data_IF_931105530271
#
_entry.id   IF_931105530271
#
_cell.length_a   1.000
_cell.length_b   1.000
_cell.length_c   1.000
_cell.angle_alpha   90.00
_cell.angle_beta   90.00
_cell.angle_gamma   90.00
#
_symmetry.space_group_name_H-M   'P 1'
#
loop_
_entity.id
_entity.type
_entity.pdbx_description
1 polymer ?
#
# COMPACT_ATOMS: atom_id res chain seq x y z
N UNK A 1 -2.65 -17.98 -31.36
CA UNK A 1 -2.96 -16.73 -31.22
C UNK A 1 -0.89 -16.31 -30.98
N UNK A 2 -0.48 -15.46 -31.86
CA UNK A 2 1.25 -15.04 -32.01
C UNK A 2 0.77 -13.87 -30.98
N UNK A 3 1.69 -14.36 -29.94
CA UNK A 3 1.78 -13.37 -28.88
C UNK A 3 2.18 -12.07 -29.14
N UNK A 4 2.00 -11.23 -30.05
CA UNK A 4 2.46 -9.55 -29.86
C UNK A 4 1.60 -8.83 -28.96
N UNK A 5 2.04 -7.91 -28.17
CA UNK A 5 1.84 -7.55 -26.95
C UNK A 5 1.44 -6.26 -28.13
N UNK A 6 0.14 -5.45 -27.79
CA UNK A 6 -0.60 -4.21 -28.52
C UNK A 6 -0.78 -3.58 -27.44
N UNK A 7 0.70 -2.52 -27.40
CA UNK A 7 0.39 -1.20 -26.36
C UNK A 7 -0.98 -0.54 -26.92
N UNK A 8 -1.36 -0.59 -27.89
CA UNK A 8 -2.58 0.22 -27.99
C UNK A 8 -4.04 -0.24 -27.94
N UNK A 9 -3.72 -1.73 -27.54
CA UNK A 9 -4.82 -2.42 -27.15
C UNK A 9 -4.67 -2.76 -26.05
N UNK A 10 -3.52 -2.20 -25.46
CA UNK A 10 -3.57 -2.47 -23.89
C UNK A 10 -4.01 -1.19 -23.23
N UNK A 11 -3.23 0.13 -24.03
CA UNK A 11 -4.13 1.07 -23.45
C UNK A 11 -5.20 1.70 -23.44
N UNK A 12 -5.91 1.13 -24.81
CA UNK A 12 -7.22 1.65 -24.97
C UNK A 12 -8.42 0.61 -23.86
N UNK A 13 -7.88 -0.49 -23.26
CA UNK A 13 -8.63 -1.57 -22.93
C UNK A 13 -8.12 -1.02 -21.08
N UNK A 14 -7.36 -0.86 -20.84
CA UNK A 14 -7.01 -0.36 -19.32
C UNK A 14 -7.50 0.94 -18.70
N UNK A 15 -7.12 2.01 -19.72
CA UNK A 15 -7.32 3.62 -19.60
C UNK A 15 -8.44 3.50 -18.47
N UNK A 16 -9.63 3.21 -19.61
CA UNK A 16 -10.83 3.54 -19.08
C UNK A 16 -11.38 2.53 -17.44
N UNK A 17 -10.47 1.45 -17.47
CA UNK A 17 -10.98 1.09 -16.36
C UNK A 17 -10.44 1.24 -15.18
N UNK A 18 -9.07 1.73 -15.11
CA UNK A 18 -8.18 2.32 -14.29
C UNK A 18 -9.21 3.69 -13.71
N UNK A 19 -9.58 4.72 -14.69
CA UNK A 19 -10.23 5.97 -14.59
C UNK A 19 -11.57 5.24 -13.38
N UNK A 20 -12.56 4.35 -14.13
CA UNK A 20 -13.75 3.80 -13.45
C UNK A 20 -13.56 3.35 -12.27
N UNK A 21 -12.72 2.86 -11.79
CA UNK A 21 -12.23 2.04 -10.66
C UNK A 21 -11.85 2.92 -9.40
N UNK A 22 -10.87 3.61 -9.79
CA UNK A 22 -10.30 5.25 -8.64
C UNK A 22 -11.79 5.56 -8.59
N UNK A 23 -12.74 6.16 -9.38
CA UNK A 23 -14.14 7.30 -9.65
C UNK A 23 -15.01 6.27 -8.68
N UNK A 24 -15.25 4.77 -8.27
CA UNK A 24 -15.86 4.31 -7.40
C UNK A 24 -15.29 3.99 -6.20
N UNK A 25 -13.95 3.73 -5.95
CA UNK A 25 -13.12 3.95 -5.25
C UNK A 25 -13.40 4.77 -3.81
N UNK A 26 -13.63 6.49 -4.92
CA UNK A 26 -13.39 7.80 -4.25
C UNK A 26 -14.85 8.02 -3.68
N UNK A 27 -15.94 7.35 -4.15
CA UNK A 27 -17.28 7.50 -4.22
C UNK A 27 -17.37 6.40 -2.46
N UNK A 28 -17.19 5.28 -2.82
CA UNK A 28 -17.53 4.47 -1.39
C UNK A 28 -16.81 4.82 -0.41
N UNK A 29 -15.69 5.69 -0.48
CA UNK A 29 -15.05 5.63 0.79
C UNK A 29 -15.80 6.74 1.43
N UNK A 30 -16.07 7.76 0.81
CA UNK A 30 -16.80 9.17 1.18
C UNK A 30 -18.15 8.65 2.37
N UNK A 31 -18.48 7.52 1.89
CA UNK A 31 -19.66 6.93 2.81
C UNK A 31 -19.45 6.37 3.90
N UNK A 32 -18.00 5.42 3.91
CA UNK A 32 -17.77 4.43 4.46
C UNK A 32 -16.49 5.07 6.15
N UNK A 33 -16.43 5.87 5.83
CA UNK A 33 -14.80 5.95 6.46
C UNK A 33 -14.41 7.33 7.70
N UNK A 34 -14.17 6.80 8.83
CA UNK A 34 -13.56 7.77 9.80
C UNK A 34 -12.07 7.59 9.32
N UNK A 35 -11.49 8.29 8.51
CA UNK A 35 -10.14 8.75 8.55
C UNK A 35 -9.33 8.87 9.65
N UNK A 36 -8.23 8.44 10.06
CA UNK A 36 -7.64 8.54 11.50
C UNK A 36 -6.37 9.39 11.56
N UNK A 37 -5.57 9.59 9.99
CA UNK A 37 -4.23 9.74 10.09
C UNK A 37 -4.13 11.34 9.08
N UNK A 38 -4.77 11.07 7.60
CA UNK A 38 -4.89 11.74 6.24
C UNK A 38 -5.47 11.75 5.52
N UNK A 39 -5.32 11.92 4.17
CA UNK A 39 -7.08 11.80 2.86
C UNK A 39 -6.61 11.35 2.18
N UNK A 40 -7.72 10.34 1.76
CA UNK A 40 -7.90 10.21 0.51
C UNK A 40 -7.36 10.78 -0.46
N UNK A 41 -6.27 10.23 -1.50
CA UNK A 41 -5.70 11.08 -2.38
C UNK A 41 -5.83 10.30 -4.07
N UNK A 42 -6.21 11.05 -4.74
CA UNK A 42 -5.99 10.12 -6.65
C UNK A 42 -4.72 10.73 -6.65
N UNK A 43 -4.18 9.83 -7.60
CA UNK A 43 -3.17 9.87 -8.49
C UNK A 43 -3.37 9.83 -9.84
N UNK A 44 -2.68 10.44 -10.71
CA UNK A 44 -2.75 10.11 -12.21
C UNK A 44 -0.81 9.75 -12.19
N UNK A 45 -0.74 8.73 -13.03
CA UNK A 45 0.23 8.23 -13.40
C UNK A 45 0.70 8.00 -15.14
N UNK A 46 1.59 8.46 -15.41
CA UNK A 46 2.03 8.85 -16.68
C UNK A 46 3.49 7.79 -16.53
N UNK A 47 2.75 7.00 -17.64
CA UNK A 47 3.82 5.93 -18.10
C UNK A 47 4.63 6.77 -19.05
N UNK A 48 6.23 6.00 -19.43
CA UNK A 48 6.89 6.40 -20.56
C UNK A 48 6.46 6.19 -22.13
N UNK A 49 5.77 5.72 -22.24
CA UNK A 49 4.39 5.48 -23.19
C UNK A 49 3.03 6.29 -23.42
N UNK A 50 2.97 7.37 -22.88
CA UNK A 50 2.26 7.97 -23.12
C UNK A 50 0.93 7.69 -22.52
N UNK A 51 1.06 6.91 -21.87
CA UNK A 51 -0.82 6.54 -21.32
C UNK A 51 -0.76 6.84 -19.54
N UNK A 52 -2.12 7.05 -19.27
CA UNK A 52 -2.27 8.31 -17.78
C UNK A 52 -2.97 7.06 -17.02
N UNK A 53 -2.66 6.36 -15.93
CA UNK A 53 -3.37 5.53 -15.08
C UNK A 53 -3.66 5.93 -13.78
N UNK A 54 -4.63 5.97 -13.36
CA UNK A 54 -5.69 6.35 -12.11
C UNK A 54 -5.40 5.60 -10.95
N UNK A 55 -5.00 6.00 -9.78
CA UNK A 55 -5.16 4.98 -8.87
C UNK A 55 -5.41 6.12 -7.44
N UNK A 56 -5.93 4.93 -7.06
CA UNK A 56 -6.75 5.91 -5.61
C UNK A 56 -5.47 5.51 -4.22
N UNK A 57 -5.01 6.04 -3.12
CA UNK A 57 -4.55 5.52 -2.02
C UNK A 57 -5.33 5.45 -1.02
N UNK A 58 -5.62 4.96 0.41
CA UNK A 58 -6.31 4.95 1.08
C UNK A 58 -6.13 6.20 2.20
N UNK A 59 -4.89 6.51 2.27
CA UNK A 59 -4.12 7.91 3.44
C UNK A 59 -3.31 8.21 2.31
N UNK A 60 -3.11 9.55 2.11
CA UNK A 60 -1.77 10.61 2.25
C UNK A 60 -2.08 11.29 3.24
N UNK A 61 -0.42 11.61 3.83
CA UNK A 61 -0.16 12.32 5.08
C UNK A 61 1.66 13.08 4.80
N UNK A 62 1.82 14.29 5.58
CA UNK A 62 3.35 14.30 5.28
C UNK A 62 3.49 14.01 7.18
N UNK A 63 4.91 13.30 6.21
CA UNK A 63 6.15 12.68 7.86
C UNK A 63 7.35 13.41 7.14
N UNK A 64 7.99 13.80 8.42
CA UNK A 64 9.42 14.45 8.64
C UNK A 64 9.77 15.08 6.75
N UNK A 65 8.57 15.63 6.21
CA UNK A 65 9.33 16.45 5.34
C UNK A 65 8.99 15.28 4.08
N UNK A 66 8.60 14.36 3.83
CA UNK A 66 8.17 13.14 3.04
C UNK A 66 6.57 12.95 2.39
N UNK A 67 6.43 12.52 1.76
CA UNK A 67 4.56 12.27 1.56
C UNK A 67 4.68 10.85 1.45
N UNK A 68 3.84 10.58 2.85
CA UNK A 68 3.56 9.07 2.63
C UNK A 68 2.35 8.68 1.66
N UNK A 69 2.23 7.53 1.20
CA UNK A 69 1.49 6.90 0.46
C UNK A 69 1.19 5.65 1.35
N UNK A 70 -0.14 5.93 1.78
CA UNK A 70 -0.64 4.58 2.72
C UNK A 70 -1.88 3.82 2.16
N UNK A 71 -1.91 2.44 1.81
CA UNK A 71 -3.11 1.29 2.21
C UNK A 71 -3.33 0.79 4.02
N UNK A 72 -4.24 0.44 3.41
CA UNK A 72 -4.30 -0.29 5.06
C UNK A 72 -5.30 -1.34 4.74
N UNK A 73 -4.89 -2.42 5.50
CA UNK A 73 -6.13 -3.32 6.01
C UNK A 73 -6.05 -3.47 7.23
N UNK A 74 -7.03 -4.29 7.41
CA UNK A 74 -8.01 -4.54 8.85
C UNK A 74 -8.50 -6.18 8.59
N UNK A 75 -7.91 -6.89 9.74
CA UNK A 75 -9.19 -7.84 10.36
C UNK A 75 -9.76 -7.48 11.62
N UNK A 76 -10.81 -7.57 11.59
CA UNK A 76 -12.05 -7.41 12.05
C UNK A 76 -12.20 -8.18 13.45
N UNK A 77 -11.74 -9.92 13.09
CA UNK A 77 -11.68 -10.76 14.03
C UNK A 77 -10.35 -11.58 14.35
N UNK A 78 -9.45 -11.03 13.72
CA UNK A 78 -8.29 -11.64 13.99
C UNK A 78 -7.16 -11.02 14.20
N UNK A 79 -5.75 -11.81 14.48
CA UNK A 79 -4.30 -10.86 14.91
C UNK A 79 -4.22 -10.11 13.76
N UNK A 80 -3.76 -10.42 12.44
CA UNK A 80 -3.82 -10.18 10.84
C UNK A 80 -4.79 -10.02 9.98
N UNK A 81 -4.71 -8.79 8.96
CA UNK A 81 -5.91 -9.23 7.79
C UNK A 81 -5.20 -10.66 6.86
N UNK A 82 -6.08 -11.38 6.09
CA UNK A 82 -5.55 -12.03 5.40
C UNK A 82 -4.63 -11.87 4.52
N UNK A 83 -3.78 -13.13 3.56
CA UNK A 83 -3.27 -13.09 3.34
C UNK A 83 -3.50 -12.10 1.63
N UNK A 84 -4.78 -12.93 1.03
CA UNK A 84 -5.61 -11.81 0.04
C UNK A 84 -5.51 -10.44 0.12
N UNK A 85 -5.86 -9.92 1.42
CA UNK A 85 -5.94 -8.55 1.89
C UNK A 85 -4.26 -7.67 1.75
N UNK A 86 -3.48 -8.26 2.18
CA UNK A 86 -2.17 -8.33 2.33
C UNK A 86 -1.49 -7.74 0.79
N UNK A 87 -2.05 -9.42 0.18
CA UNK A 87 -1.19 -9.19 -1.10
C UNK A 87 -1.83 -8.01 -1.92
N UNK A 88 -3.63 -7.77 -2.00
CA UNK A 88 -3.58 -6.33 -2.86
C UNK A 88 -2.94 -5.46 -1.88
N UNK A 89 -3.22 -5.03 -1.08
CA UNK A 89 -2.25 -3.24 -0.62
C UNK A 89 -1.18 -3.43 -0.92
N UNK A 90 -0.43 -4.82 -1.01
CA UNK A 90 1.39 -4.83 -1.46
C UNK A 90 1.24 -4.58 -3.01
N UNK A 91 0.44 -4.85 -3.35
CA UNK A 91 0.61 -4.93 -5.27
C UNK A 91 -0.25 -3.44 -5.92
N UNK A 92 -0.96 -3.10 -5.08
CA UNK A 92 -1.62 -1.90 -5.15
C UNK A 92 0.13 -0.61 -5.05
N UNK A 93 0.50 -0.97 -4.01
CA UNK A 93 1.93 0.50 -3.48
C UNK A 93 2.85 -0.26 -4.28
N UNK A 94 2.98 -1.69 -4.66
CA UNK A 94 4.27 -1.84 -5.94
C UNK A 94 4.53 -0.78 -6.74
N UNK A 95 3.09 -0.58 -7.24
CA UNK A 95 2.95 0.69 -8.20
C UNK A 95 3.01 2.14 -7.70
N UNK A 96 2.86 2.49 -6.50
CA UNK A 96 3.56 3.80 -6.36
C UNK A 96 4.67 3.77 -5.85
N UNK A 97 5.79 2.68 -5.37
CA UNK A 97 6.72 2.85 -5.22
C UNK A 97 7.90 2.43 -6.36
N UNK A 98 7.04 2.42 -7.95
CA UNK A 98 7.95 2.32 -9.12
C UNK A 98 7.60 3.62 -9.80
N UNK A 99 7.18 4.33 -9.00
CA UNK A 99 6.91 5.66 -9.51
C UNK A 99 8.40 6.48 -9.55
N UNK A 100 8.88 7.39 -10.50
CA UNK A 100 10.29 7.49 -10.54
C UNK A 100 10.43 8.92 -10.13
N UNK A 101 8.92 10.15 -10.51
CA UNK A 101 9.21 11.44 -9.54
C UNK A 101 7.67 11.68 -9.73
N UNK A 102 7.42 11.86 -8.11
CA UNK A 102 6.22 12.09 -7.58
C UNK A 102 5.59 14.08 -7.53
N UNK A 103 4.81 14.28 -8.32
CA UNK A 103 4.49 15.94 -8.38
C UNK A 103 3.63 16.15 -7.33
N UNK A 104 3.45 17.27 -6.84
CA UNK A 104 2.30 18.21 -6.55
C UNK A 104 2.57 19.86 -6.68
N UNK A 105 1.27 20.24 -7.51
CA UNK A 105 1.47 21.56 -7.96
C UNK A 105 2.79 21.88 -8.76
N UNK A 106 3.07 20.67 -9.44
CA UNK A 106 4.18 20.86 -10.44
C UNK A 106 5.46 20.77 -9.85
N UNK A 107 5.53 20.77 -8.35
CA UNK A 107 7.23 20.56 -7.35
C UNK A 107 7.19 19.26 -6.93
N UNK A 108 8.05 18.47 -7.67
CA UNK A 108 8.76 17.45 -7.36
C UNK A 108 8.62 17.29 -5.71
N UNK A 109 8.16 16.33 -5.34
CA UNK A 109 8.48 15.69 -3.78
C UNK A 109 8.69 14.14 -2.96
N UNK A 110 9.82 14.17 -2.36
CA UNK A 110 10.28 12.85 -1.93
C UNK A 110 8.73 12.53 -1.51
N UNK A 111 8.60 11.39 -1.68
CA UNK A 111 7.41 10.52 -1.08
C UNK A 111 8.44 8.55 -0.47
N UNK A 112 7.07 8.06 0.03
CA UNK A 112 7.57 6.27 0.51
C UNK A 112 6.20 6.11 0.52
N UNK A 113 6.25 4.77 0.39
CA UNK A 113 4.72 3.91 0.41
C UNK A 113 4.95 3.12 1.69
N UNK A 114 3.54 2.96 2.13
CA UNK A 114 3.03 2.37 3.23
C UNK A 114 2.30 1.27 3.36
N UNK A 115 2.57 0.17 3.88
CA UNK A 115 1.18 -0.90 4.60
C UNK A 115 0.78 -0.93 5.60
N UNK A 116 -0.16 -0.36 6.32
CA UNK A 116 -0.97 -0.09 7.41
C UNK A 116 -1.64 -1.19 7.61
N UNK A 117 -1.40 -2.14 8.52
CA UNK A 117 -1.86 -3.28 9.00
C UNK A 117 -2.46 -3.56 10.29
N UNK A 118 -3.78 -3.47 10.32
CA UNK A 118 -4.71 -3.24 11.67
C UNK A 118 -5.36 -4.93 12.35
N UNK A 119 -5.34 -5.03 12.89
CA UNK A 119 -6.17 -6.35 14.02
C UNK A 119 -5.97 -5.88 15.75
N UNK A 120 -6.56 -7.24 16.22
CA UNK A 120 -6.73 -7.40 17.34
C UNK A 120 -5.28 -7.82 17.85
N UNK A 121 -4.44 -6.54 18.05
CA UNK A 121 -3.38 -6.85 18.69
C UNK A 121 -2.97 -5.79 19.57
N UNK A 122 -1.54 -5.90 20.08
CA UNK A 122 -1.39 -4.81 21.35
C UNK A 122 -0.07 -4.00 21.35
N UNK A 123 0.18 -2.81 21.08
CA UNK A 123 1.21 -2.39 20.99
C UNK A 123 1.67 -2.12 19.07
N UNK A 124 2.41 -1.98 18.78
CA UNK A 124 2.68 -1.37 17.18
C UNK A 124 4.17 -2.05 16.91
N UNK A 125 4.72 -2.20 15.58
CA UNK A 125 5.37 -3.34 15.08
C UNK A 125 5.88 -2.35 13.35
N UNK A 126 7.04 -1.61 13.29
CA UNK A 126 7.28 -0.65 12.11
C UNK A 126 8.35 -1.96 11.52
N UNK A 127 8.01 -2.13 10.13
CA UNK A 127 9.10 -3.05 9.53
C UNK A 127 9.83 -2.21 8.44
N UNK A 128 11.41 -2.48 8.11
CA UNK A 128 11.70 -3.68 8.49
C UNK A 128 12.36 -3.79 10.27
N UNK A 129 12.46 -4.43 10.89
CA UNK A 129 12.90 -4.36 12.89
C UNK A 129 13.70 -5.44 12.49
N UNK A 130 14.66 -5.47 13.71
CA UNK A 130 15.17 -6.51 14.10
C UNK A 130 14.62 -7.52 14.58
N UNK A 131 15.62 -8.80 14.03
CA UNK A 131 14.57 -10.17 15.04
C UNK A 131 14.38 -10.27 16.32
N UNK A 132 14.87 -9.29 17.51
CA UNK A 132 14.62 -9.42 18.89
C UNK A 132 13.45 -8.74 18.83
N UNK A 133 13.08 -7.62 18.01
CA UNK A 133 12.05 -6.86 18.41
C UNK A 133 10.83 -7.60 17.89
N UNK A 134 11.20 -7.96 16.72
CA UNK A 134 9.62 -9.31 16.02
C UNK A 134 9.45 -10.18 16.81
N UNK A 135 10.68 -10.80 17.52
CA UNK A 135 10.36 -11.53 18.52
C UNK A 135 9.73 -11.51 20.29
N UNK A 136 9.95 -10.45 19.99
CA UNK A 136 9.69 -9.82 21.63
C UNK A 136 7.69 -9.54 21.50
N UNK A 137 7.36 -8.92 19.82
CA UNK A 137 6.33 -8.35 18.87
C UNK A 137 5.20 -9.90 18.87
N UNK A 138 5.62 -10.75 18.70
CA UNK A 138 5.24 -11.94 18.25
C UNK A 138 4.77 -12.94 19.47
N UNK A 139 5.94 -12.43 20.58
CA UNK A 139 5.28 -13.04 21.91
C UNK A 139 4.60 -12.67 22.69
N UNK A 140 4.50 -11.19 22.90
CA UNK A 140 3.56 -10.42 23.38
C UNK A 140 2.01 -10.70 22.89
N UNK A 141 1.92 -10.89 21.78
CA UNK A 141 0.74 -10.03 20.98
C UNK A 141 0.25 -12.52 20.33
N UNK A 142 0.60 -13.17 21.34
CA UNK A 142 0.62 -14.41 21.10
C UNK A 142 0.95 -15.27 19.41
N UNK A 143 1.24 -14.56 19.18
CA UNK A 143 0.77 -15.00 17.09
C UNK A 143 1.55 -16.32 16.75
N UNK A 144 0.47 -17.12 16.09
CA UNK A 144 0.66 -18.36 15.86
C UNK A 144 1.99 -18.74 14.99
N UNK A 145 2.22 -19.81 14.39
CA UNK A 145 3.33 -19.84 13.65
C UNK A 145 3.13 -19.85 11.99
N UNK A 146 2.12 -19.58 11.99
CA UNK A 146 1.84 -19.29 10.28
C UNK A 146 1.87 -17.61 10.44
N UNK A 147 1.43 -16.70 11.40
CA UNK A 147 1.53 -15.44 11.86
C UNK A 147 3.30 -14.91 11.97
N UNK A 148 3.52 -15.49 12.55
CA UNK A 148 5.13 -15.28 12.72
C UNK A 148 5.98 -15.56 10.90
N UNK A 149 5.46 -16.44 10.31
CA UNK A 149 5.87 -16.21 8.82
C UNK A 149 5.64 -16.05 7.84
N UNK A 150 4.49 -15.02 8.23
CA UNK A 150 3.98 -13.83 7.27
C UNK A 150 5.03 -12.62 7.64
N UNK A 151 5.03 -12.48 9.32
CA UNK A 151 5.89 -11.11 9.73
C UNK A 151 7.17 -11.42 9.25
N UNK A 152 7.87 -12.28 9.21
CA UNK A 152 8.93 -12.65 8.22
C UNK A 152 9.25 -12.35 6.66
N UNK A 153 8.00 -12.63 6.23
CA UNK A 153 8.09 -12.41 4.84
C UNK A 153 7.75 -11.10 4.63
N UNK A 154 7.04 -9.85 5.59
CA UNK A 154 6.75 -8.66 5.44
C UNK A 154 7.90 -8.15 5.49
N UNK A 155 8.76 -8.47 6.63
CA UNK A 155 10.10 -7.96 7.21
C UNK A 155 10.61 -7.89 5.78
N UNK A 156 11.17 -9.13 5.06
CA UNK A 156 11.87 -9.34 4.24
C UNK A 156 11.35 -8.18 3.20
N UNK A 157 10.58 -8.27 2.35
CA UNK A 157 9.67 -7.32 1.59
C UNK A 157 10.07 -6.30 1.80
N UNK A 158 10.27 -5.32 3.14
CA UNK A 158 10.36 -4.18 3.43
C UNK A 158 11.95 -3.85 3.84
N UNK A 159 13.13 -5.13 3.66
CA UNK A 159 14.31 -4.81 3.74
C UNK A 159 14.48 -4.45 2.19
N UNK A 160 13.96 -5.18 1.17
CA UNK A 160 14.55 -5.23 -0.25
C UNK A 160 13.85 -3.92 -0.84
N UNK A 161 12.65 -3.44 -0.87
CA UNK A 161 11.86 -1.93 -1.60
C UNK A 161 12.43 -1.01 -0.44
N UNK A 162 13.32 -0.13 -0.55
CA UNK A 162 14.00 0.56 0.72
C UNK A 162 12.58 1.90 0.15
N UNK A 163 11.52 1.90 -0.13
CA UNK A 163 10.31 2.72 -0.29
C UNK A 163 9.42 2.16 0.24
N UNK A 164 9.12 0.96 0.58
CA UNK A 164 8.31 0.34 1.72
C UNK A 164 8.76 0.53 3.03
N UNK A 165 7.58 1.06 3.62
CA UNK A 165 7.59 0.58 5.07
C UNK A 165 6.37 -0.29 5.46
N UNK A 166 6.34 -0.98 6.20
CA UNK A 166 5.22 -1.85 6.58
C UNK A 166 4.73 -1.74 8.03
N UNK A 167 3.93 -1.41 8.60
CA UNK A 167 3.33 -0.69 10.14
C UNK A 167 1.91 -1.51 10.17
N UNK A 168 2.62 -2.31 11.79
CA UNK A 168 1.27 -2.97 12.61
C UNK A 168 1.24 -2.46 13.50
N UNK A 169 -0.37 -2.38 13.72
CA UNK A 169 -0.82 -1.72 14.74
C UNK A 169 -1.98 -2.79 15.39
N UNK A 170 -2.31 -2.38 16.76
CA UNK A 170 -3.70 -3.22 17.23
C UNK A 170 -4.56 -2.26 17.62
#
# INVERSE_FOLDING_TARGET
>A
MNGAFDLEAFKRASLPRSYHAAQRELQTAHELERLSDGKKAYFELENMLGGTYHLTADEVFWQDGTLIIQEAKNSSRGKLPSLGDIQDGLFKLLLFANIDTLYLDDVAIPFRVQLKLTGNLDGQLTLPATQETRTQYVKHNQLSRGAQQMLDLLNLEAQENPRLEIVIHG
#
